data_IF_751097248889
#
_entry.id   IF_751097248889
#
_cell.length_a   1.000
_cell.length_b   1.000
_cell.length_c   1.000
_cell.angle_alpha   90.00
_cell.angle_beta   90.00
_cell.angle_gamma   90.00
#
_symmetry.space_group_name_H-M   'P 1'
#
loop_
_entity.id
_entity.type
_entity.pdbx_description
1 polymer ?
#
# COMPACT_ATOMS: atom_id res chain seq x y z
N UNK A 1 33.89 -28.98 -66.29
CA UNK A 1 32.29 -29.68 -65.44
C UNK A 1 32.54 -29.89 -64.17
N UNK A 2 32.14 -28.61 -63.63
CA UNK A 2 32.44 -28.37 -62.21
C UNK A 2 31.47 -27.60 -61.37
N UNK A 3 30.25 -28.98 -60.66
CA UNK A 3 28.99 -28.36 -60.12
C UNK A 3 29.59 -27.33 -58.97
N UNK A 4 29.60 -26.41 -58.44
CA UNK A 4 29.99 -25.61 -57.47
C UNK A 4 28.84 -25.94 -56.32
N UNK A 5 28.67 -26.40 -55.74
CA UNK A 5 27.59 -26.62 -54.39
C UNK A 5 27.88 -25.53 -53.31
N UNK A 6 27.20 -24.82 -53.45
CA UNK A 6 27.31 -23.50 -52.43
C UNK A 6 26.36 -23.80 -51.52
N UNK A 7 26.65 -24.83 -50.16
CA UNK A 7 25.81 -24.59 -48.86
C UNK A 7 25.21 -23.50 -48.45
N UNK A 8 24.50 -22.50 -48.41
CA UNK A 8 23.69 -21.41 -47.67
C UNK A 8 23.29 -22.24 -46.06
N UNK A 9 23.87 -21.94 -45.19
CA UNK A 9 24.11 -21.99 -43.56
C UNK A 9 22.94 -21.10 -43.94
N UNK A 10 21.63 -21.12 -43.13
CA UNK A 10 20.70 -20.38 -42.46
C UNK A 10 21.25 -20.16 -40.66
N UNK A 11 21.86 -19.01 -40.58
CA UNK A 11 21.79 -18.60 -39.20
C UNK A 11 20.64 -18.17 -38.55
N UNK A 12 20.35 -19.48 -37.75
CA UNK A 12 19.53 -18.87 -36.57
C UNK A 12 19.58 -18.22 -35.35
N UNK A 13 19.26 -16.78 -35.66
CA UNK A 13 18.94 -16.03 -34.14
C UNK A 13 18.14 -16.45 -33.55
N UNK A 14 18.66 -17.26 -32.41
CA UNK A 14 17.95 -17.56 -31.07
C UNK A 14 18.13 -16.19 -30.20
N UNK A 15 16.67 -15.77 -30.55
CA UNK A 15 16.41 -14.39 -29.31
C UNK A 15 15.88 -14.86 -28.73
N UNK A 16 16.73 -15.32 -27.58
CA UNK A 16 16.15 -15.57 -26.30
C UNK A 16 15.97 -14.53 -25.24
N UNK A 17 14.31 -14.56 -25.39
CA UNK A 17 13.72 -13.98 -24.56
C UNK A 17 14.25 -14.10 -23.26
N UNK A 18 14.94 -12.80 -22.49
CA UNK A 18 15.33 -12.91 -21.01
C UNK A 18 13.79 -12.53 -20.42
N UNK A 19 13.18 -13.32 -19.96
CA UNK A 19 11.67 -13.02 -18.93
C UNK A 19 12.48 -12.75 -17.83
N UNK A 20 12.80 -11.40 -17.76
CA UNK A 20 13.31 -10.70 -16.11
C UNK A 20 11.68 -10.78 -15.56
N UNK A 21 12.09 -11.57 -14.26
CA UNK A 21 10.89 -11.36 -13.39
C UNK A 21 10.89 -9.89 -13.01
N UNK A 22 9.82 -9.61 -13.43
CA UNK A 22 9.07 -8.07 -12.64
C UNK A 22 8.95 -8.49 -11.17
N UNK A 23 9.68 -8.43 -10.44
CA UNK A 23 9.74 -8.39 -9.11
C UNK A 23 8.44 -7.37 -8.50
N UNK A 24 7.05 -7.59 -8.69
CA UNK A 24 6.09 -6.64 -8.16
C UNK A 24 7.08 -6.11 -6.38
N UNK A 25 7.41 -5.34 -6.30
CA UNK A 25 7.70 -4.74 -5.42
C UNK A 25 6.28 -4.63 -4.38
N UNK A 26 6.10 -5.81 -3.27
CA UNK A 26 5.03 -5.58 -2.63
C UNK A 26 4.62 -3.53 -1.76
N UNK A 27 3.58 -3.44 -2.35
CA UNK A 27 3.44 -1.82 -1.95
C UNK A 27 2.97 -2.03 -0.49
N UNK A 28 3.27 -1.66 0.12
CA UNK A 28 3.27 -1.60 1.44
C UNK A 28 1.73 -0.86 1.99
N UNK A 29 1.01 -1.57 1.72
CA UNK A 29 -0.54 -0.79 2.21
C UNK A 29 -1.04 -0.21 2.94
N UNK A 30 0.00 -0.61 4.09
CA UNK A 30 -0.61 -0.30 5.49
C UNK A 30 -0.65 1.27 5.84
N UNK A 31 0.28 1.69 4.94
CA UNK A 31 0.57 3.24 4.97
C UNK A 31 0.21 4.39 3.91
N UNK A 32 -1.21 3.63 2.81
CA UNK A 32 -1.70 4.07 1.93
C UNK A 32 -3.25 4.04 2.46
N UNK A 33 -3.58 5.37 1.74
CA UNK A 33 -5.34 5.23 1.95
C UNK A 33 -5.33 5.75 0.32
N UNK A 34 -6.71 5.78 -0.03
CA UNK A 34 -7.56 6.00 -1.23
C UNK A 34 -8.26 6.88 -0.60
N UNK A 35 -8.50 8.30 -1.39
CA UNK A 35 -9.47 9.65 -1.11
C UNK A 35 -10.00 9.79 -2.51
N UNK A 36 -11.36 9.92 -2.74
CA UNK A 36 -11.98 10.53 -3.67
C UNK A 36 -12.02 11.69 -4.00
N UNK A 37 -11.90 12.10 -5.24
CA UNK A 37 -11.16 13.48 -5.62
C UNK A 37 -12.30 14.18 -6.83
N UNK A 38 -12.50 15.75 -6.81
CA UNK A 38 -13.59 15.93 -7.57
C UNK A 38 -12.47 16.27 -9.49
N UNK A 39 -11.30 17.03 -8.93
CA UNK A 39 -10.59 16.76 -9.96
C UNK A 39 -8.92 16.58 -9.39
N UNK A 40 -8.11 16.24 -10.77
CA UNK A 40 -6.56 16.42 -10.63
C UNK A 40 -5.96 17.44 -10.07
N UNK A 41 -6.21 18.75 -9.52
CA UNK A 41 -5.69 19.90 -9.16
C UNK A 41 -5.16 19.58 -8.11
N UNK A 42 -3.93 20.77 -7.92
CA UNK A 42 -3.00 20.55 -6.58
C UNK A 42 -4.09 21.27 -5.26
N UNK A 43 -4.80 22.05 -5.74
CA UNK A 43 -5.91 22.28 -4.30
C UNK A 43 -6.52 21.04 -3.83
N UNK A 44 -7.10 20.36 -4.93
CA UNK A 44 -7.45 18.76 -4.56
C UNK A 44 -6.56 18.17 -3.90
N UNK A 45 -5.73 17.86 -4.16
CA UNK A 45 -4.45 16.62 -3.67
C UNK A 45 -4.17 17.23 -2.59
N UNK A 46 -4.18 18.18 -2.23
CA UNK A 46 -3.87 19.06 -0.76
C UNK A 46 -5.16 18.64 0.52
N UNK A 47 -6.07 18.61 -0.22
CA UNK A 47 -7.37 18.16 0.40
C UNK A 47 -7.39 16.66 0.90
N UNK A 48 -6.98 15.94 -0.68
CA UNK A 48 -6.78 14.51 -0.16
C UNK A 48 -5.92 14.10 0.23
N UNK A 49 -4.58 14.81 0.41
CA UNK A 49 -3.59 14.08 1.29
C UNK A 49 -3.94 14.49 3.02
N UNK A 50 -4.78 15.20 2.91
CA UNK A 50 -4.92 15.75 4.55
C UNK A 50 -5.93 14.83 5.05
N UNK A 51 -7.08 14.65 4.18
CA UNK A 51 -8.09 13.79 4.69
C UNK A 51 -7.58 12.23 4.62
N UNK A 52 -6.60 11.75 4.03
CA UNK A 52 -6.07 10.21 3.84
C UNK A 52 -4.99 10.32 5.05
N UNK A 53 -4.42 11.39 5.61
CA UNK A 53 -2.94 11.54 6.76
C UNK A 53 -4.07 10.96 7.80
N UNK A 54 -5.44 11.89 7.62
CA UNK A 54 -6.36 11.88 8.88
C UNK A 54 -6.85 10.35 9.03
N UNK A 55 -7.25 9.44 8.27
CA UNK A 55 -8.17 8.49 8.04
C UNK A 55 -6.69 7.66 8.20
N UNK A 56 -5.64 7.53 8.19
CA UNK A 56 -4.35 6.87 8.13
C UNK A 56 -3.76 6.68 9.77
N UNK A 57 -4.16 8.45 10.62
CA UNK A 57 -3.43 8.50 11.64
C UNK A 57 -4.81 7.85 12.73
N UNK A 58 -6.29 7.50 12.38
CA UNK A 58 -7.18 7.19 13.08
C UNK A 58 -6.71 5.41 13.14
N UNK A 59 -6.58 5.09 11.78
CA UNK A 59 -6.30 3.79 11.79
C UNK A 59 -5.49 3.22 12.24
N UNK A 60 -4.13 4.01 12.38
CA UNK A 60 -3.09 3.45 13.18
C UNK A 60 -2.90 3.11 14.85
N UNK A 61 -3.81 4.46 15.34
CA UNK A 61 -4.15 4.59 16.72
C UNK A 61 -5.46 4.14 17.30
N UNK A 62 -6.12 3.89 16.04
CA UNK A 62 -7.54 2.75 16.81
C UNK A 62 -8.00 3.99 17.16
N UNK A 63 -7.98 5.35 17.79
CA UNK A 63 -8.36 6.28 18.00
C UNK A 63 -8.84 7.62 17.37
N UNK A 64 -9.84 8.17 17.57
CA UNK A 64 -10.14 9.54 16.77
C UNK A 64 -9.77 11.08 17.46
N UNK A 65 -9.66 10.51 19.14
CA UNK A 65 -8.96 11.57 19.47
C UNK A 65 -7.74 12.13 19.97
N UNK A 66 -6.94 11.31 18.93
CA UNK A 66 -5.24 11.50 18.16
C UNK A 66 -6.17 13.18 17.65
N UNK A 67 -6.63 12.97 16.83
CA UNK A 67 -6.60 14.65 16.17
C UNK A 67 -6.89 15.63 17.17
N UNK A 68 -7.43 15.57 18.58
CA UNK A 68 -7.66 16.60 19.14
C UNK A 68 -5.87 17.02 19.63
N UNK A 69 -4.72 16.35 19.38
CA UNK A 69 -3.27 16.66 19.85
C UNK A 69 -2.76 17.37 18.87
N UNK A 70 -2.01 18.70 19.43
CA UNK A 70 -1.29 19.90 18.56
C UNK A 70 -0.45 19.14 17.50
N UNK A 71 0.20 18.17 17.86
CA UNK A 71 1.15 17.74 16.75
C UNK A 71 0.68 16.85 15.59
N UNK A 72 -0.39 16.19 16.18
CA UNK A 72 -1.48 15.57 15.10
C UNK A 72 -1.66 16.39 14.23
N UNK A 73 -2.70 17.53 14.85
CA UNK A 73 -3.12 18.39 13.47
C UNK A 73 -2.50 19.08 13.21
N UNK A 74 -0.87 19.47 13.20
CA UNK A 74 -0.09 20.40 12.22
C UNK A 74 0.63 19.04 11.96
N UNK A 75 0.29 18.14 11.70
CA UNK A 75 1.14 16.86 10.62
C UNK A 75 -0.57 16.98 9.46
N UNK A 76 -1.66 16.89 9.85
CA UNK A 76 -2.51 16.68 9.06
C UNK A 76 -2.43 17.99 7.87
N UNK A 77 -2.29 18.86 8.78
CA UNK A 77 -1.99 20.64 8.21
C UNK A 77 -0.92 20.42 6.97
N UNK A 78 0.49 19.85 7.16
CA UNK A 78 1.39 19.85 6.33
C UNK A 78 1.60 18.47 5.07
N UNK A 79 0.15 17.69 5.53
CA UNK A 79 0.44 16.18 5.03
C UNK A 79 0.76 16.02 3.62
N UNK A 80 0.31 17.05 2.57
CA UNK A 80 1.07 16.89 1.26
C UNK A 80 2.54 16.59 1.63
N UNK A 81 3.70 17.40 2.21
CA UNK A 81 4.82 16.96 2.59
C UNK A 81 4.86 15.52 2.93
N UNK A 82 3.86 15.01 3.25
CA UNK A 82 4.60 13.73 3.87
C UNK A 82 4.26 12.43 2.73
N UNK A 83 3.07 13.17 1.71
CA UNK A 83 3.35 12.04 0.23
C UNK A 83 4.02 11.51 -0.36
N UNK A 84 4.55 10.11 -0.02
CA UNK A 84 5.86 9.64 -1.21
C UNK A 84 5.73 9.27 -2.42
N UNK A 85 4.51 9.46 -2.72
CA UNK A 85 3.66 8.78 -3.89
C UNK A 85 2.17 9.10 -4.47
N UNK A 86 1.50 9.34 -4.86
CA UNK A 86 0.27 9.71 -5.29
C UNK A 86 0.32 8.86 -6.58
N UNK A 87 -0.81 8.59 -6.79
CA UNK A 87 -1.35 8.12 -8.51
C UNK A 87 -2.87 8.65 -8.32
N UNK A 88 -3.60 8.95 -9.57
CA UNK A 88 -4.79 9.01 -10.02
C UNK A 88 -5.39 7.64 -10.67
N UNK A 89 -6.36 7.16 -10.15
CA UNK A 89 -7.21 6.19 -10.90
C UNK A 89 -8.68 6.26 -11.09
N UNK A 90 -9.66 5.44 -12.42
CA UNK A 90 -10.71 6.18 -12.55
C UNK A 90 -11.84 4.88 -11.87
N UNK A 91 -12.28 5.52 -10.72
CA UNK A 91 -13.21 3.88 -10.23
C UNK A 91 -14.60 4.09 -10.71
N UNK A 92 -15.62 3.63 -11.03
CA UNK A 92 -16.83 3.02 -10.96
C UNK A 92 -17.72 4.48 -10.13
N UNK A 93 -17.21 5.13 -9.41
CA UNK A 93 -17.70 6.14 -8.34
C UNK A 93 -17.27 7.64 -8.68
N UNK A 94 -16.17 7.59 -9.56
CA UNK A 94 -15.42 8.70 -10.07
C UNK A 94 -13.94 8.60 -9.91
N UNK A 95 -13.18 9.36 -10.13
CA UNK A 95 -12.32 9.58 -9.82
C UNK A 95 -11.48 9.62 -8.34
N UNK A 96 -10.27 8.80 -7.92
CA UNK A 96 -9.83 9.24 -6.82
C UNK A 96 -7.97 8.99 -6.85
N UNK A 97 -7.37 8.97 -5.57
CA UNK A 97 -6.31 9.74 -5.59
C UNK A 97 -6.11 8.40 -4.60
N UNK A 98 -4.86 7.72 -5.00
CA UNK A 98 -4.31 6.53 -4.22
C UNK A 98 -3.11 7.13 -3.56
N UNK A 99 -2.73 7.71 -2.35
CA UNK A 99 -1.99 7.96 -1.77
C UNK A 99 -0.93 7.36 -0.78
N UNK A 100 0.49 6.97 -0.83
CA UNK A 100 1.23 6.56 0.19
C UNK A 100 2.65 7.48 0.71
N UNK A 101 2.16 7.38 2.17
CA UNK A 101 3.06 8.50 3.07
C UNK A 101 4.27 7.81 3.31
N UNK A 102 4.84 8.80 4.38
CA UNK A 102 6.10 8.35 4.72
C UNK A 102 5.73 7.71 5.81
N UNK A 103 6.38 6.34 6.19
CA UNK A 103 6.15 5.42 7.27
C UNK A 103 7.04 5.90 8.39
N UNK A 104 8.36 6.08 7.88
CA UNK A 104 9.26 6.76 9.08
C UNK A 104 8.65 7.92 9.32
N UNK A 105 8.26 8.76 9.04
CA UNK A 105 7.45 10.01 9.89
C UNK A 105 6.21 9.78 10.46
N UNK A 106 4.89 8.95 10.06
CA UNK A 106 4.17 8.49 11.11
C UNK A 106 4.44 7.46 12.37
N UNK A 107 5.81 6.94 12.04
CA UNK A 107 5.83 6.36 13.29
C UNK A 107 6.77 7.47 14.42
N UNK A 108 7.48 8.14 13.39
CA UNK A 108 8.34 8.76 14.76
C UNK A 108 7.45 9.72 15.29
N UNK A 109 6.27 10.22 14.72
CA UNK A 109 5.26 11.30 15.33
C UNK A 109 4.84 10.71 16.36
N UNK A 110 4.13 9.21 16.43
CA UNK A 110 3.24 8.46 17.32
C UNK A 110 3.98 8.10 18.29
N UNK A 111 5.97 8.64 18.19
CA UNK A 111 6.93 7.93 19.42
C UNK A 111 7.29 9.24 19.75
N UNK A 112 7.36 10.43 19.46
CA UNK A 112 7.13 11.40 19.67
C UNK A 112 6.46 11.80 20.71
N UNK A 113 5.28 11.69 20.24
CA UNK A 113 4.34 12.41 21.43
C UNK A 113 3.56 10.48 22.36
N UNK A 114 4.72 9.68 22.15
CA UNK A 114 4.51 8.94 23.23
C UNK A 114 3.12 7.83 23.02
N UNK A 115 2.08 8.17 21.92
CA UNK A 115 1.34 7.70 21.77
C UNK A 115 1.45 6.07 21.27
N UNK A 116 0.31 5.03 21.94
CA UNK A 116 0.35 3.95 21.32
C UNK A 116 0.13 3.68 20.19
N UNK A 117 0.60 2.98 19.16
CA UNK A 117 -0.11 2.53 17.60
C UNK A 117 0.08 1.09 17.53
N UNK A 118 -0.55 0.83 16.52
CA UNK A 118 -1.02 -0.57 15.86
C UNK A 118 0.37 -0.61 14.77
N UNK A 119 1.48 -1.94 14.97
CA UNK A 119 2.04 -1.96 13.81
C UNK A 119 1.51 -3.28 12.69
N UNK A 120 2.47 -2.84 11.47
CA UNK A 120 2.18 -3.78 10.93
C UNK A 120 2.28 -4.94 11.06
N UNK A 121 3.46 -5.58 11.56
CA UNK A 121 3.58 -6.89 11.81
C UNK A 121 2.81 -7.00 13.56
N UNK A 122 1.85 -7.78 13.12
CA UNK A 122 1.70 -8.72 14.55
C UNK A 122 1.88 -9.67 14.41
N UNK A 123 2.04 -10.24 16.01
CA UNK A 123 2.04 -11.57 16.65
C UNK A 123 1.58 -12.42 16.10
N UNK A 124 1.81 -13.88 15.38
CA UNK A 124 0.69 -14.22 14.82
C UNK A 124 -0.19 -14.83 16.26
N UNK A 125 -1.66 -14.91 16.28
CA UNK A 125 -2.49 -15.46 17.11
C UNK A 125 -2.88 -16.67 16.94
N UNK A 126 -2.17 -17.38 17.86
CA UNK A 126 -3.08 -18.59 18.02
C UNK A 126 -4.52 -18.51 18.70
N UNK A 127 -5.55 -19.29 18.15
CA UNK A 127 -6.93 -19.31 18.42
C UNK A 127 -7.03 -20.94 18.58
N UNK A 128 -7.32 -21.50 20.22
CA UNK A 128 -7.74 -22.75 20.29
C UNK A 128 -9.10 -22.99 20.15
N UNK A 129 -9.29 -23.59 19.45
CA UNK A 129 -11.14 -23.65 19.31
C UNK A 129 -11.22 -25.24 19.57
N UNK A 130 -12.17 -25.90 21.16
CA UNK A 130 -12.17 -26.76 21.81
C UNK A 130 -13.70 -27.18 21.14
N UNK A 131 -13.84 -27.61 20.53
CA UNK A 131 -15.26 -28.19 19.85
C UNK A 131 -15.60 -29.44 20.82
N UNK A 132 -16.74 -29.29 21.77
CA UNK A 132 -17.04 -30.85 22.35
C UNK A 132 -18.41 -31.39 21.29
N UNK A 133 -18.02 -32.10 20.77
CA UNK A 133 -19.04 -32.89 20.06
C UNK A 133 -19.85 -33.75 20.91
N UNK A 134 -20.90 -34.04 20.90
CA UNK A 134 -22.07 -34.07 21.88
C UNK A 134 -22.01 -36.06 21.60
N UNK A 135 -21.30 -36.85 22.55
CA UNK A 135 -20.96 -37.92 22.58
C UNK A 135 -22.35 -38.57 21.97
N UNK A 136 -22.49 -39.37 20.39
CA UNK A 136 -23.42 -40.32 19.97
C UNK A 136 -23.07 -41.60 20.54
N UNK A 137 -23.98 -41.82 21.77
CA UNK A 137 -24.23 -43.08 22.32
C UNK A 137 -25.08 -43.58 21.42
N UNK A 138 -24.05 -45.14 20.33
CA UNK A 138 -24.41 -45.92 20.05
C UNK A 138 -24.89 -46.81 21.09
N UNK A 139 -26.65 -47.00 21.13
CA UNK A 139 -26.91 -48.29 22.03
C UNK A 139 -27.01 -49.18 20.85
#
# INVERSE_FOLDING_TARGET
>A
MRLFYRQFFPLALVFGWLALPITAAAQNTFFSEQVAVADRGSAELSRAAREGLTRLLIKVSGNEAILDEAAFREAVGSAQEHVLLYSYREDEAGDVVFLEFDDAFVRSLFRDESVPYWEQRRPPVVVWVAMDEPFSRRF
#
